data_IF_915414517303
#
_entry.id   IF_915414517303
#
_cell.length_a   1.000
_cell.length_b   1.000
_cell.length_c   1.000
_cell.angle_alpha   90.00
_cell.angle_beta   90.00
_cell.angle_gamma   90.00
#
_symmetry.space_group_name_H-M   'P 1'
#
loop_
_entity.id
_entity.type
_entity.pdbx_description
1 polymer ?
#
# COMPACT_ATOMS: atom_id res chain seq x y z
N UNK A 1 -6.65 23.94 8.03
CA UNK A 1 -7.41 23.61 6.94
C UNK A 1 -6.71 23.58 5.97
N UNK A 2 -4.83 24.23 5.35
CA UNK A 2 -4.51 23.57 4.48
C UNK A 2 -4.09 22.19 4.69
N UNK A 3 -3.77 21.84 5.97
CA UNK A 3 -2.91 20.34 6.44
C UNK A 3 -3.83 19.19 5.62
N UNK A 4 -5.66 19.22 4.80
CA UNK A 4 -6.30 18.56 4.35
C UNK A 4 -5.86 18.25 3.00
N UNK A 5 -5.44 19.17 2.31
CA UNK A 5 -5.36 18.50 1.07
C UNK A 5 -3.40 17.86 0.51
N UNK A 6 -3.01 17.81 1.24
CA UNK A 6 -1.18 16.87 1.23
C UNK A 6 -1.42 15.18 1.05
N UNK A 7 -2.48 14.88 1.83
CA UNK A 7 -3.12 13.80 1.64
C UNK A 7 -3.98 12.67 0.87
N UNK A 8 -3.84 13.74 -0.47
CA UNK A 8 -4.37 13.19 -1.69
C UNK A 8 -3.41 11.87 -1.80
N UNK A 9 -4.03 10.57 -1.50
CA UNK A 9 -3.45 9.25 -1.81
C UNK A 9 -2.26 9.45 -2.68
N UNK A 10 -1.37 8.69 -2.33
CA UNK A 10 -0.23 8.51 -2.93
C UNK A 10 -0.82 7.23 -3.99
N UNK A 11 -1.13 7.50 -5.61
CA UNK A 11 -1.20 6.49 -6.13
C UNK A 11 -0.21 5.49 -6.03
N UNK A 12 0.73 5.67 -5.44
CA UNK A 12 1.66 4.54 -4.87
C UNK A 12 1.18 3.40 -4.05
N UNK A 13 0.24 3.97 -2.83
CA UNK A 13 -0.05 2.84 -1.93
C UNK A 13 -1.34 1.82 -2.62
N UNK A 14 -2.62 2.14 -3.56
CA UNK A 14 -3.01 1.45 -4.74
C UNK A 14 -2.33 1.08 -5.36
N UNK A 15 -1.41 1.71 -5.89
CA UNK A 15 -0.82 0.99 -7.34
C UNK A 15 0.26 0.36 -6.53
N UNK A 16 0.76 -0.16 -5.27
CA UNK A 16 1.86 -1.06 -4.87
C UNK A 16 1.35 -2.23 -4.51
N UNK A 17 0.41 -1.60 -3.74
CA UNK A 17 -0.59 -3.03 -3.42
C UNK A 17 -1.36 -4.21 -5.15
N UNK A 18 -1.94 -2.94 -5.46
CA UNK A 18 -1.86 -3.39 -7.11
C UNK A 18 -0.92 -4.08 -7.67
N UNK A 19 0.16 -3.70 -7.33
CA UNK A 19 2.00 -4.41 -8.06
C UNK A 19 2.42 -5.42 -6.86
N UNK A 20 2.02 -5.79 -5.43
CA UNK A 20 1.88 -7.05 -5.00
C UNK A 20 0.80 -8.02 -5.23
N UNK A 21 -0.21 -7.52 -5.76
CA UNK A 21 -1.39 -8.74 -5.98
C UNK A 21 -1.01 -8.88 -7.68
N UNK A 22 -0.81 -8.02 -8.70
CA UNK A 22 -0.70 -7.94 -9.61
C UNK A 22 0.30 -9.01 -10.21
N UNK A 23 1.00 -9.74 -9.25
CA UNK A 23 2.30 -10.84 -9.83
C UNK A 23 1.60 -11.73 -10.45
N UNK A 24 -0.04 -11.58 -10.58
CA UNK A 24 -0.27 -12.54 -11.65
C UNK A 24 -0.15 -12.62 -13.17
N UNK A 25 0.64 -13.21 -12.66
CA UNK A 25 1.04 -14.18 -14.50
C UNK A 25 -0.47 -14.70 -15.06
N UNK A 26 -1.05 -14.04 -16.03
CA UNK A 26 -2.13 -14.63 -16.46
C UNK A 26 -1.21 -15.88 -17.61
N UNK A 27 -1.70 -16.84 -17.50
CA UNK A 27 -0.66 -18.05 -18.10
C UNK A 27 -1.51 -17.50 -19.20
N UNK A 28 -1.38 -16.80 -20.23
CA UNK A 28 -1.21 -16.93 -21.55
C UNK A 28 0.02 -17.63 -22.05
N UNK A 29 -0.18 -18.35 -21.97
CA UNK A 29 0.68 -19.64 -23.04
C UNK A 29 2.39 -19.21 -23.60
N UNK A 30 3.42 -19.36 -21.94
CA UNK A 30 4.20 -18.70 -22.36
C UNK A 30 5.11 -19.42 -21.84
N UNK A 31 5.34 -20.48 -21.70
CA UNK A 31 6.55 -21.80 -20.39
C UNK A 31 7.81 -20.79 -20.56
N UNK A 32 8.22 -20.41 -19.56
CA UNK A 32 9.85 -20.42 -19.72
C UNK A 32 10.19 -21.45 -18.77
N UNK A 33 10.94 -21.86 -19.16
CA UNK A 33 12.10 -23.20 -18.02
C UNK A 33 12.75 -22.16 -16.97
N UNK A 34 12.62 -21.84 -16.04
CA UNK A 34 13.66 -21.50 -15.15
C UNK A 34 14.57 -22.99 -14.56
N UNK A 35 15.70 -23.06 -14.72
CA UNK A 35 16.39 -24.01 -14.38
C UNK A 35 17.21 -23.20 -13.43
N UNK A 36 17.60 -22.82 -12.09
CA UNK A 36 18.88 -23.03 -11.37
C UNK A 36 18.53 -22.50 -9.86
N UNK A 37 18.96 -23.16 -8.98
CA UNK A 37 18.73 -23.08 -7.46
C UNK A 37 19.94 -22.16 -6.92
N UNK A 38 19.49 -20.93 -6.48
CA UNK A 38 20.05 -19.48 -5.78
C UNK A 38 18.89 -18.93 -4.70
N UNK A 39 19.31 -19.29 -3.69
CA UNK A 39 19.01 -18.58 -1.91
C UNK A 39 18.21 -17.09 -2.17
N UNK A 40 16.63 -17.62 -2.31
CA UNK A 40 16.26 -16.57 -2.57
C UNK A 40 15.92 -15.36 -0.98
N UNK A 41 16.13 -13.98 -1.25
CA UNK A 41 16.22 -13.17 -0.30
C UNK A 41 14.84 -12.59 -0.33
N UNK A 42 13.69 -13.17 0.36
CA UNK A 42 12.36 -12.37 0.58
C UNK A 42 12.24 -11.51 -0.65
N UNK A 43 11.88 -12.04 -1.72
CA UNK A 43 10.99 -11.77 -2.86
C UNK A 43 9.74 -12.22 -1.97
N UNK A 44 8.28 -11.22 -1.65
CA UNK A 44 7.13 -11.55 -1.44
C UNK A 44 6.94 -11.99 -3.16
N UNK A 45 7.34 -12.63 -3.53
CA UNK A 45 6.48 -13.78 -4.72
C UNK A 45 5.20 -14.05 -4.44
N UNK A 46 4.50 -13.45 -4.34
CA UNK A 46 2.91 -13.92 -4.75
C UNK A 46 2.77 -15.18 -5.48
N UNK A 47 3.37 -16.24 -5.64
CA UNK A 47 3.08 -17.19 -6.48
C UNK A 47 2.32 -17.89 -6.43
N UNK A 48 1.27 -18.25 -5.56
CA UNK A 48 0.27 -19.15 -5.02
C UNK A 48 -0.87 -18.67 -4.24
N UNK A 49 -1.47 -17.55 -4.96
CA UNK A 49 -2.96 -16.81 -4.35
C UNK A 49 -4.14 -16.82 -5.13
N UNK A 50 -4.56 -17.43 -5.45
CA UNK A 50 -5.93 -17.39 -5.76
C UNK A 50 -6.13 -16.65 -7.42
N UNK A 51 -5.60 -17.96 -8.24
CA UNK A 51 -6.13 -18.27 -8.96
C UNK A 51 -7.19 -19.37 -8.60
N UNK A 52 -8.13 -18.99 -8.72
CA UNK A 52 -9.66 -19.38 -8.53
C UNK A 52 -9.57 -19.99 -10.06
N UNK A 53 -9.93 -21.46 -9.49
CA UNK A 53 -10.04 -21.84 -11.30
C UNK A 53 -11.39 -20.93 -12.18
N UNK A 54 -11.62 -19.90 -11.47
CA UNK A 54 -12.29 -18.99 -12.53
C UNK A 54 -11.35 -17.86 -12.71
N UNK A 55 -10.18 -17.54 -12.13
CA UNK A 55 -9.38 -16.62 -12.64
C UNK A 55 -9.85 -15.36 -12.49
N UNK A 56 -11.04 -15.18 -11.30
CA UNK A 56 -11.89 -13.80 -10.95
C UNK A 56 -11.55 -13.35 -9.46
N UNK A 57 -11.00 -11.98 -9.27
CA UNK A 57 -11.08 -11.65 -8.01
C UNK A 57 -11.35 -10.10 -7.48
N UNK A 58 -12.60 -10.04 -6.50
CA UNK A 58 -12.68 -8.85 -6.38
C UNK A 58 -12.16 -8.30 -5.35
N UNK A 59 -11.71 -6.88 -5.21
CA UNK A 59 -10.89 -5.80 -4.01
C UNK A 59 -11.53 -4.74 -4.02
N UNK A 60 -11.86 -4.26 -2.16
CA UNK A 60 -12.60 -3.44 -2.10
C UNK A 60 -11.89 -2.58 -1.10
N UNK A 61 -11.40 -1.10 -0.85
CA UNK A 61 -10.89 -0.33 -0.12
C UNK A 61 -11.56 0.55 0.58
N UNK A 62 -12.33 0.84 1.46
CA UNK A 62 -12.75 1.71 2.21
C UNK A 62 -12.54 2.46 3.08
N UNK A 63 -12.11 3.72 2.80
CA UNK A 63 -11.85 4.99 3.55
C UNK A 63 -12.84 6.13 3.97
N UNK A 64 -12.48 6.88 5.05
CA UNK A 64 -13.83 8.25 5.65
C UNK A 64 -13.54 8.91 4.40
N UNK A 65 -12.32 9.02 3.65
CA UNK A 65 -12.66 10.22 2.75
C UNK A 65 -12.41 9.72 1.14
N UNK A 66 -12.36 8.50 0.95
CA UNK A 66 -12.17 7.77 -0.61
C UNK A 66 -12.39 6.33 -0.35
N UNK A 67 -12.91 5.12 -1.69
CA UNK A 67 -13.41 4.49 -1.69
C UNK A 67 -12.82 3.87 -3.11
N UNK A 68 -12.12 3.08 -2.61
CA UNK A 68 -11.63 1.96 -4.16
C UNK A 68 -11.75 1.30 -4.50
N UNK A 69 -12.65 -0.12 -5.89
CA UNK A 69 -12.64 -1.04 -5.64
C UNK A 69 -11.76 -1.81 -7.14
N UNK A 70 -11.76 -2.42 -7.29
CA UNK A 70 -11.41 -3.75 -8.38
C UNK A 70 -11.91 -4.73 -8.55
N UNK A 71 -12.15 -5.10 -9.63
CA UNK A 71 -12.48 -6.19 -10.50
C UNK A 71 -11.77 -7.16 -11.22
N UNK A 72 -11.38 -7.64 -11.12
CA UNK A 72 -9.87 -8.30 -11.91
C UNK A 72 -11.02 -9.66 -12.56
N UNK A 73 -10.59 -9.90 -13.78
CA UNK A 73 -11.72 -10.97 -14.49
C UNK A 73 -10.80 -11.36 -16.16
N UNK A 74 -10.65 -12.03 -16.88
CA UNK A 74 -10.61 -12.55 -17.97
C UNK A 74 -11.39 -13.49 -18.34
N UNK A 75 -12.15 -13.37 -19.44
CA UNK A 75 -12.29 -12.14 -20.68
C UNK A 75 -12.51 -10.98 -19.29
N UNK A 76 -13.04 -9.72 -19.69
CA UNK A 76 -13.05 -8.71 -18.71
C UNK A 76 -14.53 -8.19 -18.66
N UNK A 77 -15.11 -8.76 -17.51
CA UNK A 77 -16.52 -8.06 -17.09
C UNK A 77 -16.88 -6.76 -17.80
N UNK A 78 -18.26 -7.49 -18.30
CA UNK A 78 -19.32 -6.29 -19.08
C UNK A 78 -19.67 -5.00 -17.75
N UNK A 79 -19.12 -3.90 -18.19
CA UNK A 79 -19.19 -2.85 -17.82
C UNK A 79 -20.72 -2.17 -17.27
N UNK A 80 -21.41 -2.81 -18.53
CA UNK A 80 -23.13 -2.24 -18.25
C UNK A 80 -23.36 -3.27 -17.48
N UNK A 81 -23.13 -4.11 -16.98
CA UNK A 81 -23.69 -4.92 -16.09
C UNK A 81 -22.96 -5.20 -14.82
N UNK A 82 -22.07 -4.56 -14.41
CA UNK A 82 -21.14 -4.49 -13.36
C UNK A 82 -21.56 -3.41 -12.28
N UNK A 83 -22.22 -3.31 -11.37
CA UNK A 83 -22.63 -2.78 -10.19
C UNK A 83 -21.89 -3.06 -8.48
N UNK A 84 -21.21 -2.00 -8.22
CA UNK A 84 -20.58 -1.83 -7.04
C UNK A 84 -21.80 -0.76 -6.09
N UNK A 85 -21.90 -1.27 -4.78
CA UNK A 85 -23.45 -0.73 -4.16
C UNK A 85 -22.98 -0.87 -2.59
N UNK A 86 -22.43 0.09 -2.18
CA UNK A 86 -22.82 0.20 -0.45
C UNK A 86 -23.61 0.68 0.22
N UNK A 87 -23.43 0.25 1.42
CA UNK A 87 -24.42 0.95 2.62
C UNK A 87 -23.81 0.50 4.08
N UNK A 88 -24.71 1.92 4.56
CA UNK A 88 -24.34 2.00 6.10
C UNK A 88 -25.75 2.51 6.67
N UNK A 89 -26.14 1.79 7.57
CA UNK A 89 -27.21 2.42 8.69
C UNK A 89 -28.46 2.07 7.07
N UNK A 90 -29.44 3.23 7.28
CA UNK A 90 -30.59 3.45 6.54
C UNK A 90 -29.99 4.26 4.45
N UNK A 91 -28.81 4.33 5.08
CA UNK A 91 -28.24 4.82 3.98
C UNK A 91 -27.69 4.05 2.80
N UNK A 92 -27.60 4.62 1.38
CA UNK A 92 -27.15 3.47 0.08
C UNK A 92 -26.47 4.24 -0.91
N UNK A 93 -25.66 3.69 -1.69
CA UNK A 93 -24.75 5.10 -2.45
C UNK A 93 -23.95 4.02 -3.34
N UNK A 94 -23.47 4.33 -4.67
CA UNK A 94 -23.12 3.18 -6.03
C UNK A 94 -21.75 3.79 -5.96
N UNK A 95 -20.79 2.90 -6.32
CA UNK A 95 -19.73 3.24 -6.85
C UNK A 95 -19.69 3.70 -8.89
N UNK A 96 -19.69 5.33 -8.91
CA UNK A 96 -19.35 5.48 -10.45
C UNK A 96 -18.40 4.50 -11.14
N UNK A 97 -18.24 4.04 -12.40
CA UNK A 97 -17.46 3.26 -12.49
C UNK A 97 -16.44 4.24 -13.47
N UNK A 98 -15.26 4.05 -13.29
CA UNK A 98 -14.24 5.31 -13.53
C UNK A 98 -13.69 4.38 -14.83
N UNK A 99 -13.22 3.47 -15.05
CA UNK A 99 -11.83 3.26 -15.92
C UNK A 99 -11.91 1.58 -16.53
N UNK A 100 -12.37 1.01 -17.67
CA UNK A 100 -11.79 -0.40 -17.96
C UNK A 100 -10.46 -0.78 -18.76
N UNK A 101 -9.75 -1.40 -18.06
CA UNK A 101 -8.58 -1.73 -18.59
C UNK A 101 -8.27 -3.37 -19.23
N UNK A 102 -7.30 -3.87 -19.86
CA UNK A 102 -7.33 -5.37 -20.27
C UNK A 102 -7.39 -6.37 -18.81
N UNK A 103 -8.49 -7.26 -18.90
CA UNK A 103 -8.54 -7.64 -17.62
C UNK A 103 -8.87 -7.41 -16.07
N UNK A 104 -9.39 -6.01 -16.07
CA UNK A 104 -10.21 -5.65 -14.70
C UNK A 104 -10.56 -4.33 -15.06
N UNK A 105 -11.55 -3.93 -14.16
CA UNK A 105 -12.85 -2.62 -14.30
C UNK A 105 -12.66 -2.04 -12.63
N UNK A 106 -11.89 -0.57 -12.63
CA UNK A 106 -11.99 0.31 -11.93
C UNK A 106 -12.83 1.42 -11.53
N UNK A 107 -13.12 1.10 -10.21
CA UNK A 107 -14.37 1.86 -9.26
C UNK A 107 -13.74 2.73 -8.62
N UNK A 108 -14.63 3.94 -8.55
CA UNK A 108 -14.15 4.79 -7.21
C UNK A 108 -15.24 5.48 -6.94
N UNK A 109 -15.36 6.11 -5.51
CA UNK A 109 -16.07 6.64 -5.28
C UNK A 109 -15.76 7.96 -4.24
N UNK A 110 -15.98 9.17 -3.80
CA UNK A 110 -15.76 10.48 -2.77
C UNK A 110 -16.46 10.32 -1.47
N UNK A 111 -17.06 8.97 -1.12
CA UNK A 111 -17.99 9.45 0.32
C UNK A 111 -17.39 9.84 1.11
N UNK A 112 -17.84 10.94 1.99
CA UNK A 112 -17.45 11.28 3.29
C UNK A 112 -17.93 9.82 4.37
N UNK A 113 -17.18 9.07 4.77
CA UNK A 113 -17.72 8.17 5.66
C UNK A 113 -17.14 7.96 6.92
N UNK A 114 -17.39 7.62 7.89
CA UNK A 114 -17.64 7.56 9.44
C UNK A 114 -17.02 6.64 9.57
N UNK A 115 -15.93 6.63 10.71
CA UNK A 115 -14.92 5.06 11.33
C UNK A 115 -15.48 5.03 12.10
N UNK A 116 -15.16 3.40 12.69
CA UNK A 116 -16.07 2.77 14.00
C UNK A 116 -17.77 2.27 12.84
N UNK A 117 -18.28 2.95 12.09
CA UNK A 117 -19.39 2.44 11.17
C UNK A 117 -19.86 1.60 10.63
N UNK A 118 -20.43 0.19 10.46
CA UNK A 118 -20.17 -0.69 9.59
C UNK A 118 -20.73 -0.59 8.09
N UNK A 119 -20.04 -1.12 7.71
CA UNK A 119 -20.44 -0.35 5.85
C UNK A 119 -20.40 -2.08 4.98
N UNK A 120 -21.54 -2.27 4.33
CA UNK A 120 -21.91 -3.74 3.29
C UNK A 120 -21.49 -2.93 2.19
N UNK A 121 -20.31 -3.90 1.54
CA UNK A 121 -20.33 -3.75 0.11
C UNK A 121 -20.86 -5.16 -0.79
N UNK A 122 -21.71 -4.87 -2.15
CA UNK A 122 -21.79 -5.62 -3.02
C UNK A 122 -21.30 -5.17 -4.11
N UNK A 123 -20.93 -6.69 -4.71
CA UNK A 123 -20.60 -6.13 -6.26
C UNK A 123 -21.89 -7.29 -6.98
N UNK A 124 -22.22 -6.81 -7.75
CA UNK A 124 -22.92 -7.42 -9.22
C UNK A 124 -22.29 -7.09 -10.27
N UNK A 125 -22.24 -8.42 -11.01
CA UNK A 125 -21.30 -8.28 -12.15
C UNK A 125 -22.43 -9.52 -13.19
N UNK A 126 -21.89 -9.73 -14.67
CA UNK A 126 -22.41 -10.68 -15.36
C UNK A 126 -21.43 -11.66 -15.69
N UNK A 127 -20.65 -11.64 -14.28
CA UNK A 127 -19.52 -13.11 -13.88
C UNK A 127 -19.94 -13.83 -12.57
N UNK A 128 -20.40 -12.68 -12.23
CA UNK A 128 -21.02 -13.11 -10.88
C UNK A 128 -21.37 -11.93 -9.78
N UNK A 129 -21.18 -12.10 -8.46
CA UNK A 129 -21.42 -11.30 -6.99
C UNK A 129 -20.85 -11.92 -6.43
N UNK A 130 -20.47 -10.72 -5.28
CA UNK A 130 -20.19 -11.35 -3.72
C UNK A 130 -20.36 -9.75 -2.73
N UNK A 131 -20.33 -10.00 -2.18
CA UNK A 131 -21.12 -8.89 -0.74
C UNK A 131 -20.42 -9.66 0.88
N UNK A 132 -20.04 -8.44 1.25
CA UNK A 132 -19.05 -8.67 2.87
C UNK A 132 -19.64 -6.96 3.74
N UNK A 133 -19.09 -6.96 4.80
CA UNK A 133 -19.15 -6.50 5.79
C UNK A 133 -18.11 -5.75 6.23
N UNK A 134 -17.94 -4.39 6.63
CA UNK A 134 -16.50 -3.97 7.38
C UNK A 134 -16.77 -2.94 7.86
N UNK A 135 -15.96 -2.69 9.01
CA UNK A 135 -15.97 -1.63 9.71
C UNK A 135 -14.42 -0.53 9.74
N UNK A 136 -14.70 0.64 9.03
CA UNK A 136 -13.26 1.23 8.86
C UNK A 136 -13.07 1.52 9.97
N UNK A 137 -11.63 1.13 10.33
CA UNK A 137 -10.77 1.37 12.00
C UNK A 137 -10.80 2.89 12.43
N UNK A 138 -10.63 3.48 13.61
CA UNK A 138 -9.95 4.65 13.78
C UNK A 138 -9.09 4.84 13.38
N UNK A 139 -9.07 6.48 12.83
CA UNK A 139 -7.32 6.54 12.84
C UNK A 139 -6.28 6.15 14.00
N UNK A 140 -4.76 6.63 13.03
CA UNK A 140 -3.39 6.32 14.13
C UNK A 140 -2.96 7.09 14.35
N UNK A 141 -1.88 7.81 15.14
CA UNK A 141 -0.86 8.42 15.44
C UNK A 141 0.20 8.29 15.94
N UNK A 142 1.39 8.57 15.18
CA UNK A 142 2.80 8.37 15.15
C UNK A 142 3.13 9.03 16.66
N UNK A 143 4.12 8.32 17.39
CA UNK A 143 3.80 8.85 18.38
C UNK A 143 5.90 9.08 18.86
N UNK A 144 6.54 8.28 18.16
CA UNK A 144 7.77 8.62 18.23
C UNK A 144 8.26 8.09 16.84
N UNK A 145 9.61 8.18 16.12
CA UNK A 145 10.06 9.97 16.50
C UNK A 145 8.89 11.13 16.39
N UNK A 146 9.44 12.34 17.07
CA UNK A 146 8.45 13.54 16.17
C UNK A 146 9.26 13.86 14.97
N UNK A 147 8.29 14.93 13.91
CA UNK A 147 8.99 15.34 12.88
C UNK A 147 9.81 15.97 13.12
N UNK A 148 10.92 16.35 12.28
CA UNK A 148 11.58 16.82 12.49
C UNK A 148 12.84 16.54 13.42
N UNK A 149 12.59 15.34 14.24
CA UNK A 149 14.41 14.75 14.80
C UNK A 149 15.04 14.58 14.27
N UNK A 150 16.20 14.09 15.36
CA UNK A 150 17.65 14.35 14.91
C UNK A 150 18.27 13.04 15.53
N UNK A 151 17.90 12.07 15.17
CA UNK A 151 18.49 10.98 15.54
C UNK A 151 19.93 10.24 15.43
N UNK A 152 20.72 10.01 16.23
CA UNK A 152 22.07 9.33 16.00
C UNK A 152 22.02 8.49 15.26
N UNK A 153 23.22 8.35 14.37
CA UNK A 153 23.77 7.56 13.36
C UNK A 153 24.24 5.40 14.42
N UNK A 154 24.13 4.91 13.24
CA UNK A 154 24.93 3.53 14.36
C UNK A 154 24.23 2.80 15.16
N UNK A 155 22.90 2.81 15.27
CA UNK A 155 21.52 2.64 15.82
C UNK A 155 20.31 2.28 15.67
N UNK A 156 19.68 0.96 15.93
CA UNK A 156 18.20 0.92 15.31
C UNK A 156 17.22 2.27 15.76
N UNK A 157 16.19 2.44 14.86
CA UNK A 157 15.26 3.46 15.03
C UNK A 157 14.29 2.74 15.36
N UNK A 158 12.79 3.38 16.01
CA UNK A 158 12.01 2.60 17.15
C UNK A 158 11.02 3.39 16.48
N UNK A 159 10.06 3.01 15.60
CA UNK A 159 8.71 4.44 14.77
C UNK A 159 7.41 3.46 15.92
N UNK A 160 6.81 4.09 16.79
CA UNK A 160 5.94 3.78 17.77
C UNK A 160 4.74 4.34 17.38
N UNK A 161 3.34 3.90 17.38
CA UNK A 161 1.94 4.47 17.09
C UNK A 161 0.81 4.24 17.99
N UNK A 162 0.07 4.97 17.92
CA UNK A 162 -0.93 4.91 18.97
C UNK A 162 -2.02 3.35 18.77
N UNK A 163 -2.75 2.67 19.46
CA UNK A 163 -3.26 1.52 18.69
C UNK A 163 -4.71 2.33 17.98
N UNK A 164 -4.89 1.78 17.15
CA UNK A 164 -6.41 2.35 16.69
C UNK A 164 -7.34 1.26 17.18
N UNK A 165 -8.95 1.60 17.15
CA UNK A 165 -9.94 0.76 17.31
C UNK A 165 -10.40 0.34 16.42
N UNK A 166 -10.15 -1.04 16.41
CA UNK A 166 -11.05 -1.50 15.11
C UNK A 166 -10.20 -1.82 14.07
N UNK A 167 -8.47 -1.15 14.48
CA UNK A 167 -7.71 -2.30 13.12
C UNK A 167 -7.34 -3.56 13.73
N UNK A 168 -7.38 -4.33 12.68
CA UNK A 168 -6.82 -5.73 13.17
C UNK A 168 -5.00 -5.87 12.68
N UNK A 169 -4.88 -4.87 11.44
CA UNK A 169 -3.62 -4.69 10.98
C UNK A 169 -2.79 -3.24 10.90
N UNK A 170 -1.67 -3.34 10.93
CA UNK A 170 -1.24 -1.14 10.15
C UNK A 170 -0.25 -2.16 9.01
N UNK A 171 -0.69 -1.15 8.31
CA UNK A 171 0.67 -1.09 6.35
C UNK A 171 1.26 0.08 7.00
N UNK A 172 2.49 0.06 6.59
CA UNK A 172 3.35 1.04 6.75
C UNK A 172 4.39 1.10 5.44
N UNK A 173 4.41 2.57 4.73
CA UNK A 173 5.41 2.76 3.95
C UNK A 173 6.63 3.31 4.54
N UNK A 174 7.93 2.95 4.37
CA UNK A 174 9.38 3.57 4.76
C UNK A 174 9.99 4.19 3.33
N UNK A 175 10.31 5.62 3.69
CA UNK A 175 11.17 5.86 2.52
C UNK A 175 12.99 6.22 3.10
N UNK A 176 13.93 6.27 2.95
CA UNK A 176 14.71 6.62 3.17
C UNK A 176 15.80 6.71 2.59
N UNK A 177 16.05 7.95 2.29
CA UNK A 177 17.41 8.88 1.47
C UNK A 177 18.57 9.28 2.28
N UNK A 178 19.85 8.94 1.40
CA UNK A 178 21.01 9.57 1.95
C UNK A 178 21.78 10.43 1.19
N UNK A 179 22.67 11.54 2.08
CA UNK A 179 22.93 12.27 1.91
C UNK A 179 24.51 12.52 1.95
N UNK A 180 25.35 13.12 1.76
CA UNK A 180 26.48 13.60 1.76
C UNK A 180 26.84 14.83 2.99
N UNK A 181 28.12 15.21 3.26
CA UNK A 181 28.49 16.57 4.36
C UNK A 181 28.06 17.61 3.67
N UNK A 182 27.99 17.61 2.21
CA UNK A 182 27.60 19.01 2.06
C UNK A 182 25.99 18.59 1.25
N UNK A 183 25.09 17.94 1.42
CA UNK A 183 23.62 17.52 1.19
C UNK A 183 23.28 17.57 0.02
N UNK A 184 24.38 16.88 -0.79
CA UNK A 184 24.13 16.34 -2.10
C UNK A 184 23.68 14.34 -1.82
N UNK A 185 22.32 14.02 -2.66
CA UNK A 185 21.50 12.79 -2.81
C UNK A 185 23.14 12.24 -2.77
N UNK A 186 22.59 11.00 -2.18
CA UNK A 186 23.60 9.55 -2.80
C UNK A 186 23.02 8.07 -2.87
N UNK A 187 21.73 8.15 -2.12
CA UNK A 187 20.81 6.63 -2.24
C UNK A 187 19.49 7.05 -1.72
N UNK A 188 18.73 6.11 -2.72
CA UNK A 188 17.59 5.84 -1.67
C UNK A 188 17.19 4.62 -1.74
N UNK A 189 16.37 4.29 -0.38
CA UNK A 189 15.68 3.08 -0.01
C UNK A 189 13.91 3.49 0.68
N UNK A 190 13.55 1.95 -0.12
CA UNK A 190 12.08 2.36 0.56
C UNK A 190 11.72 1.11 0.15
N UNK A 191 10.94 1.00 1.56
CA UNK A 191 9.89 -0.52 1.39
C UNK A 191 8.73 -0.38 2.54
N UNK A 192 7.46 -1.16 2.09
CA UNK A 192 6.62 -1.13 2.51
C UNK A 192 6.45 -2.70 3.26
N UNK A 193 5.55 -2.63 4.16
CA UNK A 193 4.96 -3.30 4.69
C UNK A 193 3.78 -3.72 5.67
N UNK A 194 3.44 -4.07 6.27
CA UNK A 194 2.35 -4.24 7.61
C UNK A 194 2.74 -5.25 8.96
N UNK A 195 2.20 -4.75 9.67
CA UNK A 195 2.55 -5.27 11.24
C UNK A 195 1.42 -5.09 11.68
N UNK A 196 0.97 -5.96 12.81
CA UNK A 196 0.43 -6.31 14.04
C UNK A 196 0.81 -5.37 15.34
N UNK A 197 1.38 -5.40 15.53
CA UNK A 197 2.15 -4.44 16.69
C UNK A 197 1.74 -2.84 15.78
N UNK A 198 1.93 -1.93 17.93
CA UNK A 198 2.36 -0.86 17.44
C UNK A 198 3.75 -0.36 17.07
N UNK A 199 3.83 -0.86 16.25
CA UNK A 199 5.91 -0.30 16.55
C UNK A 199 6.49 -0.77 15.16
N UNK A 200 7.31 -0.18 14.86
CA UNK A 200 8.30 -0.86 13.93
C UNK A 200 9.68 -0.42 13.89
N UNK A 201 10.66 -1.28 13.84
CA UNK A 201 11.98 -1.27 13.88
C UNK A 201 12.96 -0.85 12.61
N UNK A 202 13.50 0.27 12.15
CA UNK A 202 14.54 0.56 11.30
C UNK A 202 15.62 0.03 12.03
N UNK A 203 15.97 -1.33 11.11
CA UNK A 203 17.44 -1.91 11.28
C UNK A 203 18.74 -0.71 10.99
N UNK A 204 19.56 -0.39 12.11
CA UNK A 204 20.94 0.33 11.88
C UNK A 204 21.81 0.22 10.67
N UNK A 205 21.39 -1.07 9.60
CA UNK A 205 22.38 -1.09 8.36
C UNK A 205 21.73 -0.96 7.59
N UNK A 206 20.28 -0.02 7.09
CA UNK A 206 19.70 1.10 6.43
C UNK A 206 20.33 2.10 6.40
N UNK A 207 21.37 2.39 7.45
CA UNK A 207 21.99 3.90 7.12
C UNK A 207 23.44 3.65 7.40
N UNK A 208 24.07 2.33 6.31
CA UNK A 208 25.44 2.55 6.16
C UNK A 208 25.99 3.00 4.53
N UNK A 209 25.22 3.70 3.74
CA UNK A 209 25.48 4.36 2.51
C UNK A 209 26.67 4.59 2.80
N UNK A 210 28.19 4.80 1.83
CA UNK A 210 28.86 4.70 2.09
C UNK A 210 28.88 6.54 1.70
N UNK A 211 29.91 7.08 2.25
CA UNK A 211 30.02 8.64 2.42
C UNK A 211 28.55 9.37 2.89
N UNK A 212 27.79 8.75 3.20
CA UNK A 212 26.48 9.06 3.78
C UNK A 212 27.20 9.72 5.17
N UNK A 213 26.52 11.42 5.35
CA UNK A 213 26.58 12.03 6.77
C UNK A 213 25.36 11.96 7.40
N UNK A 214 24.04 11.80 6.81
CA UNK A 214 22.81 11.98 7.33
C UNK A 214 22.22 11.11 6.37
N UNK A 215 20.82 10.60 6.77
CA UNK A 215 19.66 10.28 6.15
C UNK A 215 18.18 10.77 6.86
N UNK A 216 17.35 11.43 5.64
CA UNK A 216 15.86 11.58 6.35
C UNK A 216 15.34 10.34 5.62
N UNK A 217 14.24 10.41 6.91
CA UNK A 217 13.24 9.52 6.58
C UNK A 217 12.03 10.05 6.74
N UNK A 218 11.02 9.17 5.77
CA UNK A 218 9.45 9.56 6.10
C UNK A 218 9.18 8.09 5.99
N UNK A 219 8.28 7.75 7.17
CA UNK A 219 7.61 7.22 7.61
C UNK A 219 5.53 7.31 7.44
N UNK A 220 4.96 6.55 7.27
CA UNK A 220 3.50 6.49 7.04
C UNK A 220 3.50 5.16 7.67
N UNK A 221 1.85 5.55 8.61
CA UNK A 221 1.50 4.35 8.89
C UNK A 221 -0.04 4.33 9.01
N UNK A 222 -0.91 3.23 8.23
CA UNK A 222 -2.05 3.19 7.71
C UNK A 222 -3.03 1.75 9.06
N UNK A 223 -4.23 1.98 10.06
CA UNK A 223 -4.50 1.57 10.19
C UNK A 223 -5.78 0.74 9.44
N UNK A 224 -5.70 -0.55 9.38
CA UNK A 224 -6.66 -1.53 8.51
C UNK A 224 -7.31 -2.54 9.13
N UNK A 225 -8.63 -2.90 8.94
CA UNK A 225 -9.19 -3.88 9.47
C UNK A 225 -9.40 -5.00 7.99
N UNK A 226 -9.84 -6.23 8.24
CA UNK A 226 -9.84 -7.03 7.16
C UNK A 226 -8.84 -8.06 7.11
N UNK A 227 -8.81 -9.10 6.15
CA UNK A 227 -7.83 -9.88 5.98
C UNK A 227 -6.58 -9.56 5.84
N UNK A 228 -5.44 -10.18 5.68
CA UNK A 228 -4.09 -9.77 5.83
C UNK A 228 -4.26 -10.33 4.11
N UNK A 229 -3.80 -9.22 2.92
CA UNK A 229 -3.37 -10.17 1.61
C UNK A 229 -1.99 -10.86 1.81
N UNK A 230 -2.47 -12.12 2.05
CA UNK A 230 -0.76 -12.63 1.87
C UNK A 230 -1.20 -14.19 1.19
N UNK A 231 -0.08 -14.66 0.79
CA UNK A 231 -0.36 -16.20 0.21
C UNK A 231 -1.14 -17.27 1.27
N UNK A 232 -2.15 -18.11 0.75
CA UNK A 232 -2.92 -18.63 1.67
C UNK A 232 -4.48 -18.11 1.80
N UNK A 233 -4.38 -16.23 2.03
CA UNK A 233 -5.49 -15.51 2.32
C UNK A 233 -7.03 -15.74 2.34
N UNK A 234 -8.10 -16.54 3.07
CA UNK A 234 -8.94 -16.76 2.40
C UNK A 234 -10.02 -14.89 2.53
N UNK A 235 -10.26 -14.47 1.33
CA UNK A 235 -10.86 -13.33 1.40
C UNK A 235 -12.76 -13.37 2.26
N UNK A 236 -12.66 -12.32 2.56
CA UNK A 236 -14.01 -11.92 3.58
C UNK A 236 -15.40 -11.51 3.07
N UNK A 237 -15.46 -11.63 1.75
CA UNK A 237 -16.67 -11.81 1.32
C UNK A 237 -16.73 -12.77 0.49
N UNK A 238 -18.61 -13.15 0.65
CA UNK A 238 -19.40 -14.58 0.26
C UNK A 238 -20.22 -13.91 -1.04
N UNK A 239 -20.28 -15.33 -2.07
CA UNK A 239 -20.67 -14.94 -3.39
C UNK A 239 -20.33 -15.65 -4.44
N UNK A 240 -19.96 -16.33 -5.46
CA UNK A 240 -19.79 -16.40 -6.57
C UNK A 240 -18.21 -16.04 -6.95
N UNK A 241 -18.10 -14.81 -7.06
CA UNK A 241 -16.76 -14.01 -6.74
C UNK A 241 -15.99 -14.05 -5.12
N UNK A 242 -14.80 -14.79 -5.31
CA UNK A 242 -14.12 -14.27 -4.12
C UNK A 242 -13.52 -12.88 -3.96
N UNK A 243 -13.74 -12.80 -2.98
CA UNK A 243 -13.07 -11.10 -2.50
C UNK A 243 -12.29 -10.17 -1.20
N UNK A 244 -11.74 -9.39 -1.19
CA UNK A 244 -11.35 -9.18 -0.10
C UNK A 244 -11.77 -7.28 -0.04
N UNK A 245 -12.57 -7.18 1.22
CA UNK A 245 -13.20 -6.14 1.72
C UNK A 245 -12.18 -5.11 2.83
N UNK A 246 -11.44 -4.30 2.51
CA UNK A 246 -10.55 -3.85 3.89
C UNK A 246 -11.12 -2.85 4.40
N UNK A 247 -11.25 -2.02 5.08
CA UNK A 247 -11.58 -1.03 5.87
C UNK A 247 -10.05 -0.05 6.42
N UNK A 248 -10.01 1.27 5.89
CA UNK A 248 -8.88 1.93 6.07
C UNK A 248 -9.27 3.12 6.69
N UNK A 249 -8.61 3.67 8.12
CA UNK A 249 -8.44 4.30 8.69
C UNK A 249 -7.61 5.43 8.35
N UNK A 250 -7.65 6.65 9.01
CA UNK A 250 -6.80 7.68 8.90
C UNK A 250 -5.40 7.70 9.17
N UNK A 251 -4.46 7.46 8.36
CA UNK A 251 -3.19 7.47 8.87
C UNK A 251 -2.22 8.27 9.38
N UNK A 252 -1.04 8.11 9.64
CA UNK A 252 -0.05 9.33 10.13
C UNK A 252 1.06 8.88 9.56
N UNK A 253 1.82 10.18 9.35
CA UNK A 253 2.63 10.25 8.87
C UNK A 253 4.06 11.38 9.53
N UNK A 254 5.43 10.94 9.81
CA UNK A 254 6.10 11.48 10.16
C UNK A 254 7.49 11.66 9.46
N UNK A 255 8.30 12.69 9.65
CA UNK A 255 9.72 12.69 8.55
C UNK A 255 10.56 13.39 10.03
N UNK A 256 11.74 12.88 9.55
CA UNK A 256 12.70 12.42 10.48
C UNK A 256 13.91 12.44 9.97
N UNK A 257 15.09 12.74 10.61
CA UNK A 257 16.78 12.73 10.54
C UNK A 257 17.23 11.80 11.54
N UNK A 258 18.32 10.59 10.68
CA UNK A 258 18.96 10.11 11.17
C UNK A 258 21.01 10.67 10.58
N UNK A 259 21.83 10.92 11.65
CA UNK A 259 22.92 11.80 11.63
C UNK A 259 22.69 13.12 11.91
N UNK A 260 23.83 14.23 10.85
CA UNK A 260 23.56 15.61 11.25
C UNK A 260 23.17 16.27 10.29
N UNK A 261 21.95 16.69 9.92
CA UNK A 261 21.67 17.13 8.35
C UNK A 261 22.38 18.82 8.23
N UNK A 262 22.46 18.65 7.23
CA UNK A 262 23.35 20.13 6.79
C UNK A 262 21.80 20.85 6.98
N UNK A 263 20.87 21.21 6.65
CA UNK A 263 19.26 21.55 6.91
C UNK A 263 18.48 20.80 7.06
N UNK A 264 17.93 20.80 8.04
CA UNK A 264 16.44 20.63 8.23
C UNK A 264 15.47 21.10 7.38
N UNK A 265 14.88 20.22 6.35
CA UNK A 265 13.65 20.88 5.31
C UNK A 265 12.89 20.24 6.16
N UNK A 266 12.32 21.74 6.84
CA UNK A 266 10.65 21.30 7.22
C UNK A 266 9.30 21.34 6.75
N UNK A 267 8.63 20.22 6.94
CA UNK A 267 7.83 19.97 6.22
C UNK A 267 7.57 19.43 5.04
N UNK A 268 6.58 19.66 4.03
CA UNK A 268 6.41 19.09 2.69
C UNK A 268 7.27 19.52 1.16
N UNK A 269 8.26 20.61 2.00
CA UNK A 269 9.26 21.00 0.67
C UNK A 269 10.33 19.94 0.51
N UNK A 270 10.04 18.86 0.10
CA UNK A 270 10.77 17.72 -0.25
C UNK A 270 11.91 18.49 -0.86
N UNK A 271 12.79 17.41 -0.25
CA UNK A 271 13.70 17.24 -1.40
C UNK A 271 13.87 16.53 -2.38
N UNK A 272 14.60 16.18 -3.50
CA UNK A 272 14.21 16.06 -5.18
C UNK A 272 13.81 14.62 -4.47
N UNK A 273 12.98 14.04 -4.49
CA UNK A 273 11.94 13.05 -4.23
C UNK A 273 12.69 12.75 -5.75
N UNK A 274 13.52 10.64 -5.52
CA UNK A 274 13.49 10.34 -6.66
C UNK A 274 12.43 10.45 -8.00
N UNK A 275 12.99 10.52 -8.76
CA UNK A 275 11.76 10.21 -10.04
C UNK A 275 11.23 9.17 -10.13
N UNK A 276 9.75 8.87 -10.68
CA UNK A 276 9.28 7.64 -10.76
C UNK A 276 10.41 6.65 -11.33
N UNK A 277 11.48 6.84 -12.21
CA UNK A 277 12.48 6.24 -13.26
C UNK A 277 13.02 5.98 -11.91
N UNK A 278 13.87 6.71 -11.29
CA UNK A 278 15.11 6.19 -10.04
C UNK A 278 14.40 5.09 -8.85
N UNK A 279 13.01 5.37 -8.70
CA UNK A 279 12.64 4.74 -8.01
C UNK A 279 12.19 3.71 -8.15
N UNK A 280 11.91 3.35 -9.25
CA UNK A 280 11.20 2.21 -10.35
C UNK A 280 13.00 1.32 -10.37
N UNK A 281 13.91 1.80 -10.48
CA UNK A 281 14.98 1.20 -11.03
C UNK A 281 16.24 1.19 -9.84
N UNK A 282 15.40 1.20 -8.65
CA UNK A 282 16.02 1.32 -7.06
C UNK A 282 14.98 -0.34 -6.98
N UNK A 283 13.96 -0.47 -7.52
CA UNK A 283 13.06 -1.24 -6.71
C UNK A 283 13.54 -2.86 -7.67
N UNK A 284 14.08 -2.03 -8.68
CA UNK A 284 14.13 -3.59 -9.63
C UNK A 284 15.54 -3.57 -9.52
N UNK A 285 16.89 -3.21 -9.12
CA UNK A 285 17.75 -3.26 -8.10
C UNK A 285 17.66 -3.88 -6.90
N UNK A 286 16.68 -3.94 -5.90
CA UNK A 286 16.63 -4.31 -4.70
C UNK A 286 16.21 -5.97 -5.13
N UNK A 287 15.37 -6.15 -6.18
CA UNK A 287 14.77 -7.62 -6.73
C UNK A 287 16.27 -8.19 -7.30
N UNK A 288 17.49 -8.14 -7.44
CA UNK A 288 18.31 -8.46 -8.08
C UNK A 288 18.41 -8.02 -9.75
N UNK A 289 17.41 -7.22 -10.17
CA UNK A 289 17.30 -7.53 -11.36
C UNK A 289 18.35 -6.14 -12.09
N UNK A 290 19.19 -6.84 -13.59
CA UNK A 290 19.92 -6.02 -14.19
C UNK A 290 18.79 -5.23 -14.91
N UNK A 291 17.36 -5.06 -15.22
CA UNK A 291 17.30 -4.38 -15.80
C UNK A 291 16.74 -2.70 -15.05
N UNK A 292 16.66 -1.15 -16.06
CA UNK A 292 16.62 -0.12 -16.08
C UNK A 292 15.08 0.40 -16.51
N UNK A 293 14.60 1.04 -15.81
CA UNK A 293 13.07 1.45 -17.12
C UNK A 293 14.06 2.74 -18.12
N UNK A 294 14.03 2.85 -18.81
CA UNK A 294 14.79 4.57 -19.79
C UNK A 294 13.28 5.33 -19.29
#
# INVERSE_FOLDING_TARGET
>A
MLKKLLYLFSPITLFSLMCLLSSFTFNGGCTKTVHDTTTVYDTITVHDTIVTETGTIFLCWLSDFGQSAVLCSDPTADTAQSQITIRWDTNSDTFPYEYVFPCYLFFENELYLSTQTNYTIRLNSDIGSCEGTITIPEGTSITEPSEDDTLPLGQNVIVTWTKAQGASLYEYDLDISAYDSSGNYLDYYSTYGCNIDTTYTIDSSLFNVPNAAYYSVWFIVEPFSGPRPEPGAQGNMTGTIPGFLNGVGYGDGVYFYVGTPVVKLSGAKRHNRPSIKERMNNYLKQLGSNLTCE
#
